data_IF_569069282498
#
_entry.id   IF_569069282498
#
_cell.length_a   1.000
_cell.length_b   1.000
_cell.length_c   1.000
_cell.angle_alpha   90.00
_cell.angle_beta   90.00
_cell.angle_gamma   90.00
#
_symmetry.space_group_name_H-M   'P 1'
#
loop_
_entity.id
_entity.type
_entity.pdbx_description
1 polymer ?
#
# COMPACT_ATOMS: atom_id res chain seq x y z
N UNK A 1 16.03 11.22 11.36
CA UNK A 1 16.00 11.69 9.79
C UNK A 1 15.18 10.26 9.03
N UNK A 2 14.41 10.65 7.97
CA UNK A 2 14.23 9.77 7.35
C UNK A 2 15.26 8.80 6.80
N UNK A 3 15.29 7.45 6.38
CA UNK A 3 16.58 7.17 5.28
C UNK A 3 16.20 7.43 4.10
N UNK A 4 17.23 7.76 3.13
CA UNK A 4 17.33 8.38 1.90
C UNK A 4 16.33 7.86 1.15
N UNK A 5 16.05 5.91 1.33
CA UNK A 5 15.32 5.28 0.40
C UNK A 5 13.70 5.29 0.79
N UNK A 6 13.60 6.13 1.76
CA UNK A 6 12.13 6.15 2.02
C UNK A 6 11.56 7.86 0.97
N UNK A 7 12.88 8.57 0.49
CA UNK A 7 12.35 10.11 -0.40
C UNK A 7 12.14 9.48 -1.45
N UNK A 8 10.75 10.39 -1.63
CA UNK A 8 10.74 9.72 -3.62
C UNK A 8 10.88 11.16 -3.75
N UNK A 9 11.93 10.80 -4.99
CA UNK A 9 12.39 12.05 -5.70
C UNK A 9 12.91 11.78 -7.19
N UNK A 10 12.92 12.43 -8.07
CA UNK A 10 13.59 12.14 -9.59
C UNK A 10 12.23 13.23 -10.20
N UNK A 11 11.99 13.11 -11.51
CA UNK A 11 10.87 13.38 -12.07
C UNK A 11 9.69 13.66 -11.69
N UNK A 12 8.92 12.81 -11.36
CA UNK A 12 7.71 12.77 -10.59
C UNK A 12 7.72 13.35 -9.23
N UNK A 13 8.84 13.20 -8.44
CA UNK A 13 8.99 13.46 -6.91
C UNK A 13 7.91 14.77 -6.39
N UNK A 14 7.85 15.81 -7.41
CA UNK A 14 7.27 17.12 -6.62
C UNK A 14 5.51 16.30 -6.97
N UNK A 15 5.33 15.99 -7.87
CA UNK A 15 3.92 15.69 -8.31
C UNK A 15 3.55 14.72 -7.35
N UNK A 16 3.93 13.71 -6.90
CA UNK A 16 3.92 12.62 -6.08
C UNK A 16 3.60 13.64 -4.04
N UNK A 17 4.50 14.88 -4.07
CA UNK A 17 4.19 15.43 -3.15
C UNK A 17 3.16 15.96 -2.53
N UNK A 18 2.45 16.63 -4.31
CA UNK A 18 1.22 17.22 -4.44
C UNK A 18 -0.23 16.73 -4.21
N UNK A 19 0.05 15.75 -4.68
CA UNK A 19 -1.37 14.43 -4.74
C UNK A 19 -1.62 14.30 -3.36
N UNK A 20 -3.12 15.22 -2.86
CA UNK A 20 -3.30 14.55 -1.83
C UNK A 20 -3.91 12.87 -1.64
N UNK A 21 -4.22 12.80 -0.09
CA UNK A 21 -4.65 11.75 0.53
C UNK A 21 -5.81 10.88 -0.39
N UNK A 22 -5.70 9.61 -0.52
CA UNK A 22 -6.21 9.09 -1.54
C UNK A 22 -6.42 8.97 -2.87
N UNK A 23 -5.59 10.34 -3.42
CA UNK A 23 -5.15 10.52 -4.88
C UNK A 23 -3.66 9.54 -5.42
N UNK A 24 -4.24 9.79 -7.12
CA UNK A 24 -3.23 9.46 -7.81
C UNK A 24 -2.98 10.45 -8.81
N UNK A 25 -1.67 9.88 -9.85
CA UNK A 25 -1.86 10.91 -11.11
C UNK A 25 -2.69 11.36 -11.80
N UNK A 26 -3.73 11.09 -11.26
CA UNK A 26 -5.16 11.64 -12.02
C UNK A 26 -5.61 13.29 -11.50
N UNK A 27 -4.98 13.41 -9.99
CA UNK A 27 -4.53 14.95 -9.77
C UNK A 27 -4.02 15.76 -10.23
N UNK A 28 -3.23 15.30 -11.17
CA UNK A 28 -2.27 16.33 -12.29
C UNK A 28 -3.19 16.03 -13.73
N UNK A 29 -4.58 16.18 -14.11
CA UNK A 29 -5.17 16.05 -14.76
C UNK A 29 -5.75 17.41 -14.96
N UNK A 30 -6.25 17.80 -16.22
CA UNK A 30 -7.32 18.82 -16.59
C UNK A 30 -8.59 18.64 -15.62
N UNK A 31 -8.84 17.55 -15.09
CA UNK A 31 -10.05 17.15 -13.98
C UNK A 31 -10.43 17.49 -13.01
N UNK A 32 -8.31 17.61 -12.19
CA UNK A 32 -8.50 17.72 -10.95
C UNK A 32 -7.79 19.08 -10.73
N UNK A 33 -7.69 18.98 -9.40
CA UNK A 33 -6.84 20.43 -9.02
C UNK A 33 -5.39 20.28 -8.72
N UNK A 34 -4.69 19.45 -10.00
CA UNK A 34 -2.68 19.76 -9.76
C UNK A 34 -2.62 20.07 -11.00
N UNK A 35 -1.21 19.98 -11.90
CA UNK A 35 -0.61 20.90 -12.63
C UNK A 35 -1.04 20.40 -14.30
N UNK A 36 -2.03 19.71 -14.31
CA UNK A 36 -2.36 19.08 -15.76
C UNK A 36 -1.15 18.69 -16.73
N UNK A 37 -0.54 17.36 -15.83
CA UNK A 37 0.69 17.07 -16.24
C UNK A 37 0.51 15.73 -17.62
N UNK A 38 -0.49 15.26 -17.19
CA UNK A 38 -0.87 13.60 -17.79
C UNK A 38 -2.26 13.80 -18.41
N UNK A 39 -2.27 13.16 -19.53
CA UNK A 39 -3.60 13.13 -20.06
C UNK A 39 -4.56 12.02 -19.54
N UNK A 40 -5.29 12.20 -19.78
CA UNK A 40 -6.57 10.99 -18.77
C UNK A 40 -6.41 9.75 -18.90
N UNK A 41 -6.43 9.14 -18.09
CA UNK A 41 -5.86 7.60 -18.13
C UNK A 41 -4.96 7.14 -18.66
N UNK A 42 -3.87 8.00 -18.83
CA UNK A 42 -2.66 7.41 -20.26
C UNK A 42 -1.78 6.99 -19.25
N UNK A 43 -1.97 6.95 -17.78
CA UNK A 43 -0.93 5.56 -17.07
C UNK A 43 -1.67 4.57 -16.09
N UNK A 44 -1.29 3.58 -15.41
CA UNK A 44 -2.03 2.68 -14.76
C UNK A 44 -2.47 3.58 -13.27
N UNK A 45 -3.78 2.88 -12.58
CA UNK A 45 -4.44 3.87 -11.79
C UNK A 45 -3.47 4.01 -10.32
N UNK A 46 -2.92 3.21 -10.24
CA UNK A 46 -2.05 3.15 -8.76
C UNK A 46 -0.73 4.08 -8.95
N UNK A 47 -0.42 4.66 -10.44
CA UNK A 47 0.84 5.62 -10.48
C UNK A 47 0.59 6.75 -9.43
N UNK A 48 1.58 6.87 -8.66
CA UNK A 48 1.96 8.10 -8.11
C UNK A 48 0.81 7.97 -6.44
N UNK A 49 -0.33 7.00 -6.48
CA UNK A 49 -1.30 6.51 -5.44
C UNK A 49 -0.64 6.99 -4.22
N UNK A 50 -1.42 7.77 -3.50
CA UNK A 50 -1.17 8.15 -1.87
C UNK A 50 -2.31 7.52 -1.17
N UNK A 51 -2.02 7.00 -0.41
CA UNK A 51 -2.62 5.92 1.13
C UNK A 51 -3.53 6.94 1.34
N UNK A 52 -5.15 6.85 1.89
CA UNK A 52 -5.83 7.60 2.29
C UNK A 52 -6.10 7.05 4.15
N UNK A 53 -5.54 7.93 5.13
CA UNK A 53 -5.83 7.39 6.88
C UNK A 53 -7.24 6.69 6.62
N UNK A 54 -8.17 7.39 6.23
CA UNK A 54 -9.69 6.87 6.76
C UNK A 54 -10.37 6.16 6.23
N UNK A 55 -9.70 5.60 4.48
CA UNK A 55 -10.45 4.81 3.26
C UNK A 55 -9.80 3.60 3.12
N UNK A 56 -10.34 2.61 3.26
CA UNK A 56 -9.52 0.81 2.53
C UNK A 56 -9.42 1.36 1.33
N UNK A 57 -8.01 1.16 1.31
CA UNK A 57 -7.71 1.22 -0.72
C UNK A 57 -6.68 -0.20 -0.80
N UNK A 58 -7.27 -0.79 -1.87
CA UNK A 58 -6.65 -1.85 -2.74
C UNK A 58 -5.45 -1.46 -2.88
N UNK A 59 -4.47 -2.68 -2.76
CA UNK A 59 -2.97 -2.69 -3.08
C UNK A 59 -3.24 -3.45 -4.21
N UNK A 60 -2.26 -2.84 -5.76
CA UNK A 60 -2.43 -3.86 -6.67
C UNK A 60 -1.11 -4.69 -6.57
N UNK A 61 -0.83 -5.59 -6.74
CA UNK A 61 0.28 -6.83 -6.69
C UNK A 61 1.43 -6.05 -7.84
N UNK A 62 1.60 -4.97 -7.88
CA UNK A 62 1.78 -4.14 -9.08
C UNK A 62 3.17 -4.03 -8.18
N UNK A 63 4.84 -3.96 -8.68
CA UNK A 63 5.97 -3.42 -8.21
C UNK A 63 5.67 -2.30 -7.74
N UNK A 64 5.05 -1.13 -7.68
CA UNK A 64 4.46 -0.02 -7.70
C UNK A 64 3.51 0.16 -5.87
N UNK A 65 4.42 0.24 -5.45
CA UNK A 65 3.69 0.35 -3.58
C UNK A 65 3.48 1.95 -3.24
N UNK A 66 2.32 1.99 -3.20
CA UNK A 66 1.09 3.58 -2.91
C UNK A 66 1.99 4.32 -2.00
N UNK A 67 2.52 5.74 -1.88
CA UNK A 67 3.05 6.44 -0.91
C UNK A 67 2.39 6.56 0.01
N UNK A 68 3.00 7.01 1.25
CA UNK A 68 2.31 7.22 2.40
C UNK A 68 1.65 8.86 2.37
N UNK A 69 0.21 9.19 3.22
CA UNK A 69 -0.20 10.12 3.34
C UNK A 69 0.27 11.25 3.62
N UNK A 70 1.11 10.77 4.44
CA UNK A 70 2.03 12.29 5.81
C UNK A 70 3.09 12.44 4.00
N UNK A 71 3.86 13.86 4.45
CA UNK A 71 4.86 14.06 3.70
C UNK A 71 6.03 13.58 5.04
N UNK A 72 7.97 13.87 4.50
CA UNK A 72 8.26 14.23 4.89
C UNK A 72 9.37 15.29 5.08
N UNK A 73 9.40 16.35 6.39
CA UNK A 73 10.73 17.14 6.39
C UNK A 73 12.11 16.48 6.20
N UNK A 74 13.04 17.10 5.56
CA UNK A 74 14.50 16.80 5.12
C UNK A 74 14.98 17.91 5.83
N UNK A 75 14.62 18.19 7.03
CA UNK A 75 15.43 19.60 8.21
C UNK A 75 15.46 20.98 7.37
N UNK A 76 15.54 21.03 6.59
CA UNK A 76 15.24 22.50 5.74
C UNK A 76 14.56 23.08 5.07
N UNK A 77 13.04 22.80 5.54
CA UNK A 77 12.06 23.33 5.30
C UNK A 77 11.36 22.63 4.24
N UNK A 78 12.61 21.54 3.42
CA UNK A 78 12.09 21.03 2.21
C UNK A 78 10.84 19.89 2.39
N UNK A 79 10.14 19.65 1.99
CA UNK A 79 9.45 18.47 2.21
C UNK A 79 9.57 17.44 0.86
N UNK A 80 9.37 16.27 0.99
CA UNK A 80 9.06 15.03 -0.01
C UNK A 80 7.93 14.11 0.46
N UNK A 81 7.12 13.95 -0.68
CA UNK A 81 6.78 12.54 -0.51
C UNK A 81 7.32 11.41 -0.39
N UNK A 82 6.65 10.77 0.90
CA UNK A 82 7.64 9.48 0.79
C UNK A 82 6.94 8.12 0.64
N UNK A 83 8.05 6.97 0.56
CA UNK A 83 7.17 5.41 0.50
C UNK A 83 6.88 5.09 1.77
N UNK A 84 6.13 4.30 2.05
CA UNK A 84 5.59 3.50 3.25
C UNK A 84 7.06 2.68 3.97
N UNK A 85 7.43 2.46 5.22
CA UNK A 85 8.28 1.93 5.79
C UNK A 85 7.76 0.60 6.21
N UNK A 86 8.92 -0.45 6.79
CA UNK A 86 8.80 -1.99 6.32
C UNK A 86 7.94 -2.06 7.79
N UNK A 87 7.43 -1.25 8.94
CA UNK A 87 6.62 -1.82 9.98
C UNK A 87 5.23 -0.97 9.13
N UNK A 88 4.61 -0.13 8.72
CA UNK A 88 3.91 0.66 8.25
C UNK A 88 3.21 -0.60 7.31
N UNK A 89 4.24 -1.42 6.33
CA UNK A 89 3.89 -2.38 5.68
C UNK A 89 3.47 -3.86 6.11
N UNK A 90 4.04 -3.89 7.04
CA UNK A 90 3.59 -5.13 8.12
C UNK A 90 2.33 -5.21 8.52
N UNK A 91 2.14 -3.83 9.03
CA UNK A 91 0.59 -3.69 9.75
C UNK A 91 -0.48 -3.37 8.54
N UNK A 92 -0.25 -3.19 7.81
CA UNK A 92 -0.90 -2.93 6.33
C UNK A 92 -1.42 -4.81 5.68
N UNK A 93 -0.52 -5.58 5.80
CA UNK A 93 -0.43 -7.10 6.19
C UNK A 93 -1.01 -7.84 6.95
N UNK A 94 -1.65 -7.16 8.07
CA UNK A 94 -1.24 -7.40 8.90
C UNK A 94 -0.85 -8.28 10.17
N UNK A 95 0.67 -8.36 9.64
CA UNK A 95 1.86 -8.98 10.80
C UNK A 95 1.74 -8.22 12.02
N UNK A 96 2.25 -9.45 12.87
CA UNK A 96 2.71 -8.96 13.98
C UNK A 96 3.66 -7.69 14.17
N UNK A 97 3.87 -7.00 15.00
CA UNK A 97 4.57 -5.97 15.17
C UNK A 97 5.98 -6.34 14.82
N UNK A 98 6.61 -7.55 15.66
CA UNK A 98 7.64 -8.28 16.19
C UNK A 98 8.03 -9.18 15.07
N UNK A 99 7.70 -9.40 13.88
CA UNK A 99 7.73 -10.14 12.30
C UNK A 99 8.64 -9.41 11.66
N UNK A 100 10.07 -10.42 12.10
CA UNK A 100 11.27 -9.75 11.02
C UNK A 100 11.03 -11.02 9.96
N UNK A 101 11.78 -9.77 8.83
CA UNK A 101 11.90 -9.86 7.38
C UNK A 101 13.22 -9.89 7.08
N UNK A 102 14.11 -10.95 6.64
CA UNK A 102 15.47 -11.43 6.18
C UNK A 102 15.76 -10.94 4.90
N UNK A 103 16.87 -10.33 5.26
CA UNK A 103 17.57 -9.20 4.06
C UNK A 103 17.82 -7.83 3.74
N UNK A 104 17.71 -7.87 2.60
CA UNK A 104 17.34 -5.86 2.24
C UNK A 104 16.58 -5.21 2.36
N UNK A 105 16.17 -4.30 2.39
CA UNK A 105 14.90 -3.31 2.64
C UNK A 105 14.29 -3.53 1.16
N UNK A 106 14.85 -3.57 0.10
CA UNK A 106 14.13 -4.25 -0.98
C UNK A 106 13.77 -5.87 -0.80
N UNK A 107 14.68 -6.46 -0.26
CA UNK A 107 13.95 -8.02 -0.19
C UNK A 107 12.91 -7.86 0.59
N UNK A 108 12.53 -7.43 1.55
CA UNK A 108 11.13 -6.88 2.19
C UNK A 108 10.37 -6.37 1.81
N UNK A 109 10.07 -5.31 0.61
CA UNK A 109 9.04 -5.00 -0.11
C UNK A 109 8.72 -5.62 -1.10
N UNK A 110 9.71 -6.95 -1.85
CA UNK A 110 9.66 -7.76 -2.32
C UNK A 110 8.98 -8.86 -1.93
N UNK A 111 8.78 -9.29 -0.47
CA UNK A 111 8.65 -10.20 0.39
C UNK A 111 6.82 -10.15 0.57
N UNK A 112 6.95 -8.97 1.34
CA UNK A 112 5.73 -8.36 1.38
C UNK A 112 4.79 -7.62 0.47
N UNK A 113 5.16 -7.11 -0.49
CA UNK A 113 4.29 -7.14 -2.00
C UNK A 113 3.93 -8.21 -2.74
N UNK A 114 4.45 -9.44 -2.38
CA UNK A 114 4.25 -10.78 -3.35
C UNK A 114 3.59 -11.44 -1.78
N UNK A 115 3.02 -11.40 -0.27
CA UNK A 115 2.17 -12.02 0.46
C UNK A 115 0.96 -11.72 0.31
N UNK A 116 0.16 -12.73 1.17
CA UNK A 116 -0.79 -12.78 0.97
C UNK A 116 -1.29 -12.39 2.52
N UNK A 117 -2.00 -11.25 2.63
CA UNK A 117 -2.44 -10.58 4.29
C UNK A 117 -2.54 -11.91 5.40
N UNK A 118 -1.90 -11.74 6.25
CA UNK A 118 -1.96 -12.72 7.59
C UNK A 118 -4.23 -12.94 7.65
N UNK A 119 -4.91 -12.12 7.86
CA UNK A 119 -6.01 -11.84 8.43
C UNK A 119 -6.57 -12.63 7.23
N UNK A 120 -6.26 -12.59 6.06
CA UNK A 120 -7.04 -13.14 4.61
C UNK A 120 -6.22 -14.68 5.17
N UNK A 121 -5.22 -14.77 5.05
CA UNK A 121 -4.68 -16.38 4.99
C UNK A 121 -5.33 -17.07 6.17
N UNK A 122 -6.06 -16.67 6.99
CA UNK A 122 -6.31 -17.04 8.10
C UNK A 122 -7.89 -17.33 8.08
N UNK A 123 -8.69 -16.38 7.33
CA UNK A 123 -10.05 -16.33 7.17
C UNK A 123 -10.38 -17.62 5.64
N UNK A 124 -9.62 -17.44 4.94
CA UNK A 124 -9.39 -18.29 3.80
C UNK A 124 -9.09 -20.33 4.23
N UNK A 125 -8.30 -20.09 5.25
CA UNK A 125 -7.54 -21.62 5.49
C UNK A 125 -8.66 -22.36 6.30
N UNK A 126 -9.64 -22.20 7.05
CA UNK A 126 -10.55 -23.09 7.14
C UNK A 126 -11.46 -24.28 6.64
N UNK A 127 -11.94 -23.52 4.99
CA UNK A 127 -11.88 -24.26 4.09
C UNK A 127 -11.37 -25.48 3.81
N UNK A 128 -10.26 -25.25 3.30
CA UNK A 128 -9.40 -26.45 2.98
C UNK A 128 -8.99 -27.44 4.06
N UNK A 129 -8.63 -26.64 5.71
CA UNK A 129 -8.99 -27.56 6.36
C UNK A 129 -9.79 -28.63 6.99
N UNK A 130 -10.94 -28.44 6.42
CA UNK A 130 -12.12 -28.84 6.83
C UNK A 130 -12.19 -29.66 5.82
N UNK A 131 -11.98 -29.52 4.38
CA UNK A 131 -12.45 -30.89 3.09
C UNK A 131 -10.78 -31.71 3.85
N UNK A 132 -9.84 -31.10 3.94
CA UNK A 132 -8.69 -32.33 4.62
C UNK A 132 -9.24 -33.10 6.16
N UNK A 133 -9.92 -32.75 6.35
CA UNK A 133 -10.71 -33.39 7.65
C UNK A 133 -9.91 -33.11 8.87
N UNK A 134 -9.19 -32.10 9.02
CA UNK A 134 -8.24 -31.25 9.82
C UNK A 134 -8.75 -31.05 10.88
N UNK A 135 -10.33 -30.16 10.28
CA UNK A 135 -11.19 -29.91 11.65
C UNK A 135 -12.55 -30.01 10.76
N UNK A 136 -13.03 -29.84 11.74
CA UNK A 136 -14.49 -30.13 11.55
C UNK A 136 -15.00 -28.61 10.86
N UNK A 137 -16.37 -29.23 9.87
CA UNK A 137 -16.92 -28.41 9.07
C UNK A 137 -18.28 -27.36 10.10
N UNK A 138 -17.66 -26.20 9.74
CA UNK A 138 -18.55 -25.50 10.37
C UNK A 138 -19.43 -25.00 9.96
N UNK A 139 -21.00 -25.62 9.23
CA UNK A 139 -21.65 -25.20 8.11
C UNK A 139 -22.37 -24.29 9.11
N UNK A 140 -22.20 -23.25 8.72
CA UNK A 140 -22.85 -21.58 9.26
C UNK A 140 -24.54 -22.37 7.90
N UNK A 141 -25.48 -22.08 9.03
CA UNK A 141 -26.57 -22.05 8.61
C UNK A 141 -26.78 -20.49 8.16
N UNK A 142 -27.07 -20.42 6.78
CA UNK A 142 -27.10 -19.06 6.08
C UNK A 142 -28.95 -18.98 6.46
N UNK A 143 -28.75 -18.38 7.94
CA UNK A 143 -30.28 -18.10 8.24
C UNK A 143 -30.78 -16.66 6.97
N UNK A 144 -31.29 -17.20 6.06
CA UNK A 144 -32.11 -16.12 5.16
C UNK A 144 -32.93 -15.48 5.95
N UNK A 145 -32.96 -13.81 6.06
CA UNK A 145 -34.45 -13.84 7.17
C UNK A 145 -34.90 -12.59 5.57
#
# INVERSE_FOLDING_TARGET
MAADDEIVDGEYGQLALEAPPGQNYLWHTARYGGRDRFEWRSRYWNFLLRLDPTRPQAQSGSWVEPFHWKNVDLGNGTERARRLRVGEMLRLMSFPDDFELVGTRADARRQLGNAVPIELGKAVSGAPLAQLGHIKSFTRQVLFA
#
